data_IF_190559616700
#
_entry.id   IF_190559616700
#
_cell.length_a   1.000
_cell.length_b   1.000
_cell.length_c   1.000
_cell.angle_alpha   90.00
_cell.angle_beta   90.00
_cell.angle_gamma   90.00
#
_symmetry.space_group_name_H-M   'P 1'
#
loop_
_entity.id
_entity.type
_entity.pdbx_description
1 polymer ?
#
# COMPACT_ATOMS: atom_id res chain seq x y z
N UNK A 1 4.47 3.62 -7.06
CA UNK A 1 3.92 4.00 -8.38
C UNK A 1 4.09 2.52 -9.16
N UNK A 2 3.42 2.12 -10.07
CA UNK A 2 4.06 1.04 -11.15
C UNK A 2 5.05 1.17 -11.32
N UNK A 3 6.27 0.36 -11.71
CA UNK A 3 7.11 0.65 -12.72
C UNK A 3 7.05 1.12 -14.29
N UNK A 4 6.06 0.60 -14.81
CA UNK A 4 5.87 0.43 -15.98
C UNK A 4 4.28 0.99 -16.08
N UNK A 5 3.79 2.13 -17.13
CA UNK A 5 2.72 2.77 -17.24
C UNK A 5 1.42 2.13 -18.24
N UNK A 6 1.96 0.95 -18.48
CA UNK A 6 1.24 0.36 -19.60
C UNK A 6 1.48 -0.87 -19.58
N UNK A 7 0.40 -1.88 -19.27
CA UNK A 7 0.47 -3.14 -19.07
C UNK A 7 -0.80 -3.78 -20.23
N UNK A 8 0.79 -4.83 -21.51
CA UNK A 8 -0.45 -5.71 -22.07
C UNK A 8 -1.03 -6.49 -21.64
N UNK A 9 -2.39 -6.89 -22.17
CA UNK A 9 -3.59 -8.01 -21.60
C UNK A 9 -4.13 -8.76 -22.78
N UNK A 10 -4.43 -9.84 -22.81
CA UNK A 10 -5.45 -10.27 -24.00
C UNK A 10 -6.66 -10.30 -23.77
N UNK A 11 -7.42 -9.28 -24.50
CA UNK A 11 -8.60 -9.04 -24.36
C UNK A 11 -9.37 -9.77 -24.68
N UNK A 12 -9.30 -10.67 -25.98
CA UNK A 12 -10.01 -11.53 -26.29
C UNK A 12 -10.58 -13.01 -25.01
N UNK A 13 -9.28 -13.02 -24.68
CA UNK A 13 -9.40 -14.21 -23.45
C UNK A 13 -10.05 -13.44 -22.03
N UNK A 14 -9.75 -12.39 -22.17
CA UNK A 14 -10.49 -11.37 -20.84
C UNK A 14 -12.35 -11.23 -21.45
N UNK A 15 -12.05 -11.78 -22.50
CA UNK A 15 -14.03 -11.16 -22.94
C UNK A 15 -14.19 -12.74 -23.03
N UNK A 16 -13.90 -13.70 -23.45
CA UNK A 16 -14.08 -14.95 -23.07
C UNK A 16 -14.58 -15.45 -21.78
N UNK A 17 -13.87 -14.74 -20.87
CA UNK A 17 -14.01 -15.59 -19.36
C UNK A 17 -14.99 -14.88 -18.76
N UNK A 18 -15.10 -13.58 -19.19
CA UNK A 18 -16.03 -12.31 -18.91
C UNK A 18 -15.67 -11.77 -17.85
N UNK A 19 -14.12 -11.26 -17.76
CA UNK A 19 -13.61 -10.67 -16.71
C UNK A 19 -13.85 -9.48 -16.06
N UNK A 20 -14.17 -9.31 -15.04
CA UNK A 20 -14.45 -7.48 -14.26
C UNK A 20 -13.18 -6.83 -14.30
N UNK A 21 -12.88 -5.64 -14.73
CA UNK A 21 -11.71 -5.10 -14.51
C UNK A 21 -12.32 -3.57 -13.82
N UNK A 22 -11.67 -3.46 -12.56
CA UNK A 22 -12.49 -2.27 -11.40
C UNK A 22 -11.21 -1.01 -11.08
N UNK A 23 -10.83 -0.11 -11.50
CA UNK A 23 -10.02 0.61 -11.16
C UNK A 23 -10.39 1.65 -9.71
N UNK A 24 -9.40 1.10 -8.81
CA UNK A 24 -9.77 1.77 -7.61
C UNK A 24 -8.36 3.06 -7.75
N UNK A 25 -9.44 4.00 -7.16
CA UNK A 25 -8.66 5.16 -6.61
C UNK A 25 -8.76 5.74 -5.43
N UNK A 26 -7.28 5.41 -4.15
CA UNK A 26 -7.58 5.78 -3.06
C UNK A 26 -8.83 5.39 -1.91
N UNK A 27 -9.72 5.97 -1.68
CA UNK A 27 -10.89 5.60 -0.88
C UNK A 27 -11.82 6.81 -0.77
N UNK A 28 -13.34 6.24 -0.53
CA UNK A 28 -14.65 7.05 -0.41
C UNK A 28 -15.09 6.73 0.73
N UNK A 29 -15.51 7.77 1.89
CA UNK A 29 -16.40 7.55 3.20
C UNK A 29 -15.95 5.78 4.09
N UNK A 30 -14.73 5.44 3.14
CA UNK A 30 -14.06 4.28 4.37
C UNK A 30 -13.22 4.15 5.58
N UNK A 31 -12.90 5.69 5.82
CA UNK A 31 -12.15 5.47 7.06
C UNK A 31 -13.06 5.39 8.84
N UNK A 32 -14.28 5.47 8.90
CA UNK A 32 -15.27 5.54 10.03
C UNK A 32 -14.65 3.10 9.82
N UNK A 33 -15.04 2.47 8.86
CA UNK A 33 -15.25 1.32 8.71
C UNK A 33 -13.64 0.97 8.95
N UNK A 34 -12.59 1.38 8.38
CA UNK A 34 -11.36 0.82 8.58
C UNK A 34 -10.90 1.06 10.60
N UNK A 35 -11.10 2.40 11.09
CA UNK A 35 -10.83 2.53 12.40
C UNK A 35 -11.89 1.35 13.34
N UNK A 36 -13.14 1.53 13.05
CA UNK A 36 -13.63 0.33 13.46
C UNK A 36 -13.34 -1.13 13.38
N UNK A 37 -12.66 -1.33 12.35
CA UNK A 37 -11.77 -2.25 12.13
C UNK A 37 -10.33 -3.08 12.86
N UNK A 38 -9.86 -1.98 12.95
CA UNK A 38 -8.76 -1.47 14.21
C UNK A 38 -8.51 -1.69 15.77
N UNK A 39 -10.28 -0.62 15.67
CA UNK A 39 -10.19 -0.68 17.12
C UNK A 39 -11.01 -2.17 17.97
N UNK A 40 -11.93 -3.12 16.76
CA UNK A 40 -11.98 -4.03 17.38
C UNK A 40 -10.92 -5.22 17.27
N UNK A 41 -10.02 -4.71 16.59
CA UNK A 41 -8.70 -6.04 16.87
C UNK A 41 -9.08 -6.82 15.90
N UNK A 42 -9.96 -6.87 14.64
CA UNK A 42 -10.21 -7.53 13.45
C UNK A 42 -9.00 -7.00 12.50
N UNK A 43 -8.23 -5.96 12.59
CA UNK A 43 -6.84 -5.84 11.65
C UNK A 43 -6.20 -4.90 12.49
N UNK A 44 -4.98 -5.85 12.28
CA UNK A 44 -3.76 -5.29 13.58
C UNK A 44 -2.45 -5.01 12.05
N UNK A 45 -2.82 -3.64 12.06
CA UNK A 45 -2.24 -2.69 11.40
C UNK A 45 -0.42 -2.82 11.99
N UNK A 46 -0.04 -2.84 13.17
CA UNK A 46 1.28 -2.57 13.74
C UNK A 46 1.90 -3.83 12.96
N UNK A 47 1.98 -4.93 13.09
CA UNK A 47 2.12 -6.11 12.04
C UNK A 47 2.97 -5.68 10.64
N UNK A 48 2.28 -4.54 10.10
CA UNK A 48 3.07 -3.67 8.51
C UNK A 48 4.32 -3.08 8.87
N UNK A 49 4.18 -2.62 10.32
CA UNK A 49 5.71 -1.59 10.42
C UNK A 49 6.93 -2.61 10.50
N UNK A 50 7.78 -2.26 9.00
CA UNK A 50 9.63 -2.87 9.51
C UNK A 50 9.92 -1.98 10.12
N UNK A 51 10.03 -0.33 9.80
CA UNK A 51 11.75 0.71 10.11
C UNK A 51 10.83 1.32 11.02
N UNK A 52 11.39 2.20 11.91
CA UNK A 52 10.81 3.05 12.84
C UNK A 52 12.24 4.42 12.46
N UNK A 53 11.36 6.05 12.47
CA UNK A 53 12.45 6.91 12.13
C UNK A 53 12.27 7.77 13.18
N UNK A 54 13.30 8.79 13.91
CA UNK A 54 12.71 9.92 14.16
C UNK A 54 12.37 11.09 12.88
N UNK A 55 12.10 12.47 13.50
CA UNK A 55 11.65 13.34 12.53
C UNK A 55 13.23 13.33 11.82
N UNK A 56 14.37 14.24 12.88
CA UNK A 56 15.46 14.31 12.51
C UNK A 56 15.93 13.26 11.05
N UNK A 57 15.61 12.00 11.17
CA UNK A 57 16.08 10.72 10.00
C UNK A 57 15.28 10.89 8.86
N UNK A 58 14.26 11.91 8.85
CA UNK A 58 13.37 11.55 7.57
C UNK A 58 14.28 11.58 6.25
N UNK A 59 15.04 12.73 6.12
CA UNK A 59 15.76 12.39 4.98
C UNK A 59 16.38 10.29 4.62
N UNK A 60 17.06 9.89 5.66
CA UNK A 60 17.31 8.79 5.70
C UNK A 60 16.07 7.67 5.75
N UNK A 61 14.75 8.06 6.30
CA UNK A 61 13.62 7.23 6.15
C UNK A 61 13.23 7.14 4.77
N UNK A 62 13.85 8.01 3.64
CA UNK A 62 13.04 7.84 2.47
C UNK A 62 13.95 7.32 1.73
N UNK A 63 15.43 7.63 1.93
CA UNK A 63 16.62 6.99 1.13
C UNK A 63 16.42 5.46 1.64
N UNK A 64 16.37 5.00 2.72
CA UNK A 64 15.75 3.09 3.43
C UNK A 64 14.94 2.75 2.52
N UNK A 65 13.89 3.34 2.38
CA UNK A 65 12.32 2.80 1.53
C UNK A 65 12.56 2.80 0.29
N UNK A 66 13.35 3.49 -0.55
CA UNK A 66 13.83 3.22 -2.15
C UNK A 66 15.03 2.07 -2.03
N UNK A 67 15.96 2.05 -1.57
CA UNK A 67 17.29 1.37 -1.69
C UNK A 67 17.00 -0.15 -1.04
N UNK A 68 16.16 -0.65 0.08
CA UNK A 68 15.67 -1.07 0.45
C UNK A 68 14.56 -1.57 -0.01
N UNK A 69 13.60 -1.21 -1.28
CA UNK A 69 12.37 -1.80 -1.66
C UNK A 69 11.87 -3.37 -1.40
N UNK A 70 12.49 -4.12 -1.14
CA UNK A 70 12.19 -6.33 -0.79
C UNK A 70 12.35 -5.99 0.81
N UNK A 71 12.97 -5.41 1.26
CA UNK A 71 12.81 -5.48 2.93
C UNK A 71 11.53 -4.63 3.53
N UNK A 72 11.36 -3.70 3.25
CA UNK A 72 11.10 -2.38 3.84
C UNK A 72 9.17 -2.47 3.21
N UNK A 73 8.67 -3.03 4.78
CA UNK A 73 7.24 -2.91 3.74
C UNK A 73 6.59 -1.53 4.55
N UNK A 74 6.83 -1.29 5.72
CA UNK A 74 5.75 0.21 5.85
C UNK A 74 7.42 0.76 7.12
N UNK A 75 8.24 2.40 6.84
CA UNK A 75 8.59 2.92 7.34
C UNK A 75 7.30 3.72 8.05
N UNK A 76 7.60 3.89 9.30
CA UNK A 76 6.86 5.17 9.89
C UNK A 76 8.28 6.37 10.59
N UNK A 77 7.75 7.77 10.53
CA UNK A 77 8.46 8.44 11.15
C UNK A 77 7.93 8.41 12.32
N UNK A 78 8.32 8.78 13.43
CA UNK A 78 7.64 8.77 14.84
C UNK A 78 8.11 10.11 15.15
N UNK A 79 6.71 11.17 15.73
CA UNK A 79 6.71 12.93 16.42
C UNK A 79 7.56 12.13 17.71
#
# INVERSE_FOLDING_TARGET
MAAESEVKYNFFQAMEKELTIRCVFRYRNLYPVAIAAIASGSIDVKQIVTHEFTLDESEKAFQTVVEDAQNVVKGIIRM
#
